data_IF_611252979556
#
_entry.id   IF_611252979556
#
_cell.length_a   1.000
_cell.length_b   1.000
_cell.length_c   1.000
_cell.angle_alpha   90.00
_cell.angle_beta   90.00
_cell.angle_gamma   90.00
#
_symmetry.space_group_name_H-M   'P 1'
#
loop_
_entity.id
_entity.type
_entity.pdbx_description
1 polymer ?
#
# COMPACT_ATOMS: atom_id res chain seq x y z
N UNK A 1 43.71 -35.93 -7.53
CA UNK A 1 43.91 -35.31 -8.98
C UNK A 1 43.44 -34.53 -9.25
N UNK A 2 43.23 -33.15 -8.53
CA UNK A 2 42.82 -32.01 -8.98
C UNK A 2 43.10 -30.59 -8.87
N UNK A 3 44.86 -31.00 -9.47
CA UNK A 3 45.89 -29.50 -9.14
C UNK A 3 46.28 -29.48 -10.60
N UNK A 4 46.29 -30.01 -11.59
CA UNK A 4 47.20 -30.05 -12.64
C UNK A 4 46.49 -29.19 -13.92
N UNK A 5 45.02 -28.85 -13.31
CA UNK A 5 44.58 -27.79 -14.80
C UNK A 5 44.54 -26.13 -14.56
N UNK A 6 45.02 -26.04 -13.18
CA UNK A 6 44.84 -24.54 -13.06
C UNK A 6 45.53 -23.86 -13.44
N UNK A 7 47.05 -24.03 -14.43
CA UNK A 7 47.78 -23.41 -15.26
C UNK A 7 47.45 -23.15 -16.31
N UNK A 8 46.68 -23.67 -17.23
CA UNK A 8 46.52 -23.92 -18.17
C UNK A 8 45.08 -23.21 -18.27
N UNK A 9 43.81 -22.99 -17.38
CA UNK A 9 42.68 -22.05 -17.42
C UNK A 9 42.95 -20.33 -17.49
N UNK A 10 44.05 -20.23 -16.84
CA UNK A 10 44.44 -18.63 -16.62
C UNK A 10 44.87 -17.70 -17.92
N UNK A 11 46.00 -18.41 -18.85
CA UNK A 11 45.89 -18.00 -19.97
C UNK A 11 44.68 -17.68 -21.01
N UNK A 12 43.39 -18.72 -20.71
CA UNK A 12 42.43 -19.02 -21.60
C UNK A 12 41.40 -17.88 -20.99
N UNK A 13 41.13 -17.93 -20.21
CA UNK A 13 40.29 -16.53 -19.59
C UNK A 13 40.70 -15.66 -20.37
N UNK A 14 42.15 -14.86 -20.14
CA UNK A 14 42.87 -13.73 -20.65
C UNK A 14 42.16 -13.79 -22.00
N UNK A 15 42.34 -14.99 -22.44
CA UNK A 15 41.90 -14.62 -24.60
C UNK A 15 40.32 -14.53 -24.69
N UNK A 16 39.43 -14.96 -23.66
CA UNK A 16 38.38 -14.88 -23.91
C UNK A 16 37.54 -13.32 -23.47
N UNK A 17 38.29 -12.55 -22.43
CA UNK A 17 38.42 -11.48 -21.88
C UNK A 17 38.62 -10.28 -23.17
N UNK A 18 39.50 -10.57 -24.03
CA UNK A 18 40.27 -10.36 -24.95
C UNK A 18 39.28 -10.13 -26.52
N UNK A 19 38.48 -11.11 -26.33
CA UNK A 19 38.05 -11.25 -27.69
C UNK A 19 36.73 -10.63 -27.55
N UNK A 20 35.81 -10.90 -26.28
CA UNK A 20 34.67 -10.03 -25.76
C UNK A 20 34.91 -8.60 -25.82
N UNK A 21 36.24 -8.17 -25.96
CA UNK A 21 36.45 -6.84 -25.93
C UNK A 21 36.19 -6.32 -27.27
N UNK A 22 37.12 -6.83 -28.39
CA UNK A 22 37.23 -6.90 -29.99
C UNK A 22 35.94 -6.93 -30.29
N UNK A 23 35.05 -7.82 -30.04
CA UNK A 23 33.73 -7.97 -30.50
C UNK A 23 32.79 -6.87 -30.28
N UNK A 24 32.90 -5.89 -29.52
CA UNK A 24 31.65 -4.86 -29.13
C UNK A 24 30.93 -5.24 -27.91
N UNK A 25 31.64 -6.13 -27.58
CA UNK A 25 30.79 -6.82 -25.58
C UNK A 25 31.25 -5.52 -24.95
N UNK A 26 30.07 -4.67 -24.55
CA UNK A 26 30.35 -3.43 -23.44
C UNK A 26 29.95 -4.53 -22.26
N UNK A 27 31.31 -4.13 -21.38
CA UNK A 27 31.03 -4.54 -20.25
C UNK A 27 29.78 -3.43 -19.29
N UNK A 28 28.72 -3.94 -19.67
CA UNK A 28 27.71 -3.34 -19.36
C UNK A 28 27.26 -4.32 -17.94
N UNK A 29 27.92 -3.77 -16.92
CA UNK A 29 27.40 -4.55 -15.56
C UNK A 29 25.67 -4.84 -15.43
N UNK A 30 25.37 -6.05 -15.60
CA UNK A 30 24.15 -6.39 -15.43
C UNK A 30 23.52 -5.58 -14.31
N UNK A 31 23.19 -4.47 -14.91
CA UNK A 31 21.94 -3.63 -14.17
C UNK A 31 20.48 -3.79 -14.51
N UNK A 32 19.90 -4.27 -13.32
CA UNK A 32 18.61 -4.71 -12.53
C UNK A 32 17.67 -4.34 -13.59
N UNK A 33 17.62 -3.96 -14.71
CA UNK A 33 16.71 -3.38 -15.89
C UNK A 33 15.57 -4.93 -16.07
N UNK A 34 16.46 -5.67 -16.67
CA UNK A 34 15.75 -7.09 -16.60
C UNK A 34 15.31 -7.88 -16.22
N UNK A 35 14.74 -7.88 -14.57
CA UNK A 35 14.51 -8.49 -13.93
C UNK A 35 13.17 -9.32 -13.79
N UNK A 36 11.92 -8.10 -14.19
CA UNK A 36 10.90 -8.00 -14.10
C UNK A 36 10.10 -8.90 -15.61
N UNK A 37 10.90 -8.61 -16.41
CA UNK A 37 10.31 -9.59 -17.85
C UNK A 37 11.05 -11.01 -18.01
N UNK A 38 12.07 -11.02 -16.62
CA UNK A 38 12.45 -12.25 -16.93
C UNK A 38 11.93 -13.26 -15.95
N UNK A 39 11.15 -13.05 -14.55
CA UNK A 39 10.33 -13.27 -14.04
C UNK A 39 9.22 -13.43 -14.37
N UNK A 40 8.69 -13.03 -15.35
CA UNK A 40 7.58 -13.14 -16.50
C UNK A 40 8.31 -14.32 -17.23
N UNK A 41 8.64 -14.15 -17.84
CA UNK A 41 9.09 -15.70 -18.76
C UNK A 41 9.25 -16.66 -17.81
N UNK A 42 10.19 -17.06 -16.83
CA UNK A 42 10.03 -18.08 -15.95
C UNK A 42 8.71 -18.64 -15.00
N UNK A 43 7.92 -17.80 -15.13
CA UNK A 43 6.34 -17.55 -14.53
C UNK A 43 5.27 -17.95 -15.62
N UNK A 44 5.80 -18.07 -17.18
CA UNK A 44 4.80 -18.20 -18.17
C UNK A 44 5.52 -19.66 -18.63
N UNK A 45 6.73 -19.71 -18.70
CA UNK A 45 7.33 -21.15 -19.30
C UNK A 45 6.91 -22.40 -18.28
N UNK A 46 6.80 -22.09 -16.84
CA UNK A 46 5.88 -23.09 -15.96
C UNK A 46 4.84 -23.18 -15.27
N UNK A 47 3.94 -22.41 -16.37
CA UNK A 47 2.45 -22.51 -16.20
C UNK A 47 1.82 -23.34 -16.81
N UNK A 48 0.67 -23.91 -15.18
CA UNK A 48 -0.60 -24.66 -15.53
C UNK A 48 -1.84 -23.56 -15.66
N UNK A 49 -2.85 -23.94 -15.63
CA UNK A 49 -3.99 -22.99 -16.25
C UNK A 49 -4.18 -21.99 -14.90
N UNK A 50 -3.52 -22.37 -13.50
CA UNK A 50 -4.26 -21.81 -11.88
C UNK A 50 -3.27 -20.49 -12.71
N UNK A 51 -2.27 -20.05 -13.41
CA UNK A 51 -1.38 -19.04 -13.47
C UNK A 51 -1.70 -17.58 -13.51
N UNK A 52 -3.33 -16.97 -14.39
CA UNK A 52 -3.21 -15.64 -14.49
C UNK A 52 -3.66 -14.90 -13.16
N UNK A 53 -3.99 -15.63 -12.00
CA UNK A 53 -3.86 -14.59 -11.07
C UNK A 53 -2.87 -14.06 -10.06
N UNK A 54 -2.21 -15.82 -9.65
CA UNK A 54 -0.61 -15.73 -9.40
C UNK A 54 0.21 -14.41 -10.32
N UNK A 55 -0.14 -14.44 -11.80
CA UNK A 55 1.17 -13.95 -12.37
C UNK A 55 0.49 -12.45 -12.23
N UNK A 56 -0.75 -12.10 -12.19
CA UNK A 56 -1.46 -10.15 -11.68
C UNK A 56 -1.13 -9.64 -10.91
N UNK A 57 -1.15 -11.05 -9.39
CA UNK A 57 -0.66 -10.04 -7.99
C UNK A 57 0.14 -10.38 -7.52
N UNK A 58 1.37 -10.92 -8.46
CA UNK A 58 2.44 -10.62 -8.53
C UNK A 58 3.08 -8.96 -8.89
N UNK A 59 2.64 -8.88 -10.31
CA UNK A 59 2.72 -7.97 -11.06
C UNK A 59 2.02 -6.56 -10.12
N UNK A 60 0.56 -6.22 -9.47
CA UNK A 60 0.33 -5.43 -8.85
C UNK A 60 1.02 -5.33 -7.63
N UNK A 61 1.69 -6.26 -7.08
CA UNK A 61 2.96 -6.15 -5.58
C UNK A 61 3.87 -5.34 -5.97
N UNK A 62 4.35 -5.88 -7.78
CA UNK A 62 5.43 -4.90 -7.81
C UNK A 62 5.00 -3.72 -8.59
N UNK A 63 3.86 -3.24 -8.85
CA UNK A 63 3.81 -1.94 -8.89
C UNK A 63 3.15 -1.06 -7.42
N UNK A 64 3.15 -1.58 -6.11
CA UNK A 64 2.76 -1.04 -5.13
C UNK A 64 4.00 0.27 -5.05
N UNK A 65 4.61 -0.22 -5.15
CA UNK A 65 6.30 0.74 -5.50
C UNK A 65 5.79 1.80 -5.86
N UNK A 66 5.57 2.15 -7.12
CA UNK A 66 5.56 3.01 -7.70
C UNK A 66 4.04 3.68 -7.76
N UNK A 67 2.99 3.04 -7.16
CA UNK A 67 1.73 3.72 -6.56
C UNK A 67 1.85 4.35 -5.74
N UNK A 68 1.17 5.60 -5.78
CA UNK A 68 0.91 6.51 -4.38
C UNK A 68 -0.48 6.51 -3.94
N UNK A 69 -0.66 6.94 -2.60
CA UNK A 69 -1.52 6.79 -1.85
C UNK A 69 -2.66 7.94 -2.34
N UNK A 70 -1.74 9.03 -3.00
CA UNK A 70 -3.18 9.88 -3.37
C UNK A 70 -4.10 9.39 -5.05
N UNK A 71 -3.44 8.13 -5.53
CA UNK A 71 -4.11 7.18 -6.54
C UNK A 71 -5.14 6.87 -5.79
N UNK A 72 -5.18 6.22 -4.71
CA UNK A 72 -6.48 4.95 -4.36
C UNK A 72 -6.86 5.45 -3.59
N UNK A 73 -6.81 7.07 -2.48
CA UNK A 73 -7.83 7.64 -1.64
C UNK A 73 -8.69 8.20 -1.59
N UNK A 74 -9.64 7.81 -0.64
CA UNK A 74 -11.31 8.43 -1.50
C UNK A 74 -11.06 10.16 -0.86
N UNK A 75 -11.06 11.33 -1.79
CA UNK A 75 -11.33 12.44 -1.77
C UNK A 75 -11.48 13.08 -0.51
N UNK A 76 -11.34 13.60 0.23
CA UNK A 76 -11.63 14.47 1.22
C UNK A 76 -13.33 15.21 1.34
N UNK A 77 -13.58 15.29 0.24
CA UNK A 77 -14.87 15.84 0.01
C UNK A 77 -15.84 15.18 -0.37
N UNK A 78 -15.35 13.42 0.04
CA UNK A 78 -16.31 12.19 -0.28
C UNK A 78 -16.37 11.53 1.16
N UNK A 79 -15.21 11.87 1.78
CA UNK A 79 -15.37 11.40 3.17
C UNK A 79 -16.95 12.02 4.18
N UNK A 80 -17.39 10.73 4.69
CA UNK A 80 -18.32 10.95 5.50
C UNK A 80 -17.63 11.47 7.21
N UNK A 81 -18.04 12.44 7.41
CA UNK A 81 -17.06 13.18 8.60
C UNK A 81 -18.06 13.16 9.81
N UNK A 82 -17.53 12.85 11.01
CA UNK A 82 -18.74 13.28 12.54
C UNK A 82 -17.71 14.62 13.32
N UNK A 83 -18.61 15.25 13.23
CA UNK A 83 -18.58 16.84 13.65
C UNK A 83 -18.70 16.37 15.27
N UNK A 84 -17.63 16.70 16.56
CA UNK A 84 -17.93 16.85 17.79
C UNK A 84 -19.16 17.77 18.29
N UNK A 85 -18.94 18.93 17.84
CA UNK A 85 -20.01 19.73 18.03
C UNK A 85 -21.34 19.23 18.41
N UNK A 86 -21.80 17.97 17.21
CA UNK A 86 -23.12 17.54 17.15
C UNK A 86 -23.56 16.83 18.55
N UNK A 87 -22.38 16.59 19.51
CA UNK A 87 -22.99 15.71 20.43
C UNK A 87 -23.09 14.35 20.65
N UNK A 88 -23.41 13.41 21.44
CA UNK A 88 -23.77 11.90 21.42
C UNK A 88 -24.50 11.82 20.93
N UNK A 89 -25.60 12.48 20.73
CA UNK A 89 -27.10 12.18 19.70
C UNK A 89 -26.75 12.64 18.57
N UNK A 90 -25.94 13.34 18.03
CA UNK A 90 -25.82 13.58 16.65
C UNK A 90 -25.10 12.51 16.17
N UNK A 91 -23.95 12.32 17.11
CA UNK A 91 -23.30 11.16 16.57
C UNK A 91 -23.96 9.79 16.18
N UNK A 92 -25.47 9.66 17.33
CA UNK A 92 -25.67 8.37 17.60
C UNK A 92 -26.84 8.44 15.83
N UNK A 93 -27.21 9.34 15.89
CA UNK A 93 -28.04 9.22 14.29
C UNK A 93 -27.39 8.94 13.32
N UNK A 94 -25.72 10.11 13.22
CA UNK A 94 -25.61 9.60 11.98
C UNK A 94 -25.07 8.68 12.17
N UNK A 95 -24.47 7.71 12.91
CA UNK A 95 -23.68 6.39 12.70
C UNK A 95 -24.85 4.97 12.78
N UNK A 96 -26.25 5.35 12.77
CA UNK A 96 -27.43 4.34 12.69
C UNK A 96 -27.52 4.42 11.37
N UNK A 97 -27.52 5.79 10.58
CA UNK A 97 -27.78 5.78 8.73
C UNK A 97 -26.61 5.37 8.07
N UNK A 98 -25.29 5.64 8.50
CA UNK A 98 -23.95 5.61 7.99
C UNK A 98 -23.73 4.19 7.25
N UNK A 99 -23.32 3.67 6.05
CA UNK A 99 -22.64 2.68 5.71
C UNK A 99 -20.82 2.39 6.10
N UNK A 100 -19.94 3.72 6.96
CA UNK A 100 -18.90 3.48 7.09
C UNK A 100 -18.73 2.75 8.38
N UNK A 101 -18.07 1.91 8.84
CA UNK A 101 -17.29 1.47 9.98
C UNK A 101 -16.46 2.36 10.28
N UNK A 102 -16.26 3.75 10.37
CA UNK A 102 -15.06 4.38 11.21
C UNK A 102 -15.41 5.75 10.21
N UNK A 103 -15.49 7.02 11.23
CA UNK A 103 -16.06 8.13 10.37
C UNK A 103 -14.29 8.65 11.40
N UNK A 104 -13.92 9.80 10.52
CA UNK A 104 -13.61 10.74 10.83
C UNK A 104 -14.15 11.63 11.54
N UNK A 105 -13.38 12.05 12.67
CA UNK A 105 -13.72 12.84 13.57
C UNK A 105 -13.41 14.59 13.24
N UNK A 106 -13.93 15.56 13.51
CA UNK A 106 -13.51 17.10 13.35
C UNK A 106 -13.87 18.10 14.29
N UNK A 107 -13.27 18.37 14.87
CA UNK A 107 -13.02 19.60 16.33
C UNK A 107 -13.96 20.91 15.23
N UNK A 108 -14.01 21.93 16.17
CA UNK A 108 -14.77 22.92 16.01
C UNK A 108 -14.10 23.79 15.19
N UNK A 109 -12.73 23.50 14.97
CA UNK A 109 -11.77 24.74 13.96
C UNK A 109 -11.63 24.19 12.70
N UNK A 110 -12.26 22.31 12.53
CA UNK A 110 -12.52 21.71 11.16
C UNK A 110 -11.48 21.18 11.05
N UNK A 111 -10.21 20.78 12.00
CA UNK A 111 -9.31 20.00 12.07
C UNK A 111 -9.96 18.24 12.06
N UNK A 112 -9.19 17.55 12.16
CA UNK A 112 -9.45 16.10 11.99
C UNK A 112 -8.83 15.70 13.25
N UNK A 113 -9.40 15.10 14.31
CA UNK A 113 -8.62 14.99 15.62
C UNK A 113 -8.55 13.55 15.52
N UNK A 114 -9.17 12.87 15.13
CA UNK A 114 -9.18 11.17 14.89
C UNK A 114 -10.39 10.58 14.80
N UNK A 115 -10.12 9.32 14.42
CA UNK A 115 -11.91 8.52 14.09
C UNK A 115 -12.60 7.59 15.24
N UNK A 116 -13.60 7.70 14.87
CA UNK A 116 -14.92 6.82 15.85
C UNK A 116 -15.10 5.73 15.35
N UNK A 117 -15.37 4.15 15.63
CA UNK A 117 -15.11 3.17 15.08
C UNK A 117 -17.05 2.66 15.53
N UNK A 118 -17.92 2.67 14.40
CA UNK A 118 -19.31 2.63 14.45
C UNK A 118 -19.96 1.63 15.42
N UNK A 119 -19.23 0.43 15.38
CA UNK A 119 -19.98 -0.68 16.13
C UNK A 119 -19.24 -0.29 17.73
N UNK A 120 -18.52 0.63 17.83
CA UNK A 120 -18.17 0.43 19.63
C UNK A 120 -18.67 2.06 20.08
N UNK A 121 -19.24 2.79 19.20
CA UNK A 121 -20.06 3.84 19.74
C UNK A 121 -21.34 3.34 20.08
N UNK A 122 -21.74 2.64 19.11
CA UNK A 122 -23.20 1.87 19.26
C UNK A 122 -23.54 0.93 20.07
N UNK A 123 -22.32 0.37 20.38
CA UNK A 123 -22.70 -0.70 21.77
C UNK A 123 -22.55 0.37 23.23
N UNK A 124 -22.04 1.31 23.10
CA UNK A 124 -22.10 2.27 24.51
C UNK A 124 -23.71 2.50 25.02
N UNK A 125 -24.20 3.31 25.82
CA UNK A 125 -25.56 3.34 26.38
C UNK A 125 -25.55 4.85 25.25
N UNK A 126 -26.65 4.98 25.05
CA UNK A 126 -26.82 6.40 24.55
C UNK A 126 -27.21 7.57 25.54
N UNK A 127 -26.22 8.98 24.73
CA UNK A 127 -25.70 9.79 25.33
C UNK A 127 -23.83 9.43 25.92
N UNK A 128 -23.50 8.44 25.47
CA UNK A 128 -21.98 8.51 26.21
C UNK A 128 -21.31 9.26 25.31
N UNK A 129 -20.30 9.80 25.86
CA UNK A 129 -19.43 10.55 25.76
C UNK A 129 -18.55 10.32 24.34
N UNK A 130 -18.02 11.34 23.45
CA UNK A 130 -17.55 10.57 22.08
C UNK A 130 -15.89 10.32 22.59
N UNK A 131 -15.48 12.01 23.02
CA UNK A 131 -13.83 12.03 23.37
C UNK A 131 -13.35 11.07 24.31
N UNK A 132 -13.42 9.68 24.54
CA UNK A 132 -12.62 8.57 25.07
C UNK A 132 -12.70 7.39 24.03
N UNK A 133 -13.71 7.77 22.56
CA UNK A 133 -13.72 6.84 21.67
C UNK A 133 -13.33 7.19 20.41
N UNK A 134 -12.39 8.41 20.65
CA UNK A 134 -11.60 9.13 19.26
C UNK A 134 -9.86 8.21 19.86
N UNK A 135 -10.01 7.80 18.24
CA UNK A 135 -9.19 6.68 18.54
C UNK A 135 -8.06 7.89 17.57
N UNK A 136 -6.58 7.31 17.89
CA UNK A 136 -5.69 8.81 16.51
C UNK A 136 -5.52 8.50 15.39
N UNK A 137 -4.84 8.67 14.76
CA UNK A 137 -5.21 8.96 13.36
C UNK A 137 -3.79 8.82 12.42
N UNK A 138 -2.94 7.60 12.29
CA UNK A 138 -2.13 8.10 11.45
C UNK A 138 -2.19 9.25 9.84
N UNK A 139 -1.40 9.70 10.24
CA UNK A 139 -0.91 10.79 8.98
C UNK A 139 -0.01 10.74 7.83
N UNK A 140 -0.98 10.01 6.51
CA UNK A 140 0.50 9.84 5.38
C UNK A 140 0.53 11.08 4.35
N UNK A 141 1.94 11.03 3.83
CA UNK A 141 1.86 12.02 2.76
C UNK A 141 1.30 11.53 1.51
N UNK A 142 0.42 12.56 0.59
CA UNK A 142 -0.39 12.35 -0.40
C UNK A 142 0.80 11.15 -1.45
N UNK A 143 2.49 11.76 -1.69
CA UNK A 143 3.26 10.83 -2.65
C UNK A 143 3.63 9.47 -1.94
N UNK A 144 2.75 9.20 -0.67
CA UNK A 144 3.55 8.12 0.02
C UNK A 144 3.71 6.77 -1.00
N UNK A 145 4.29 5.94 -1.27
CA UNK A 145 3.98 5.51 -2.09
C UNK A 145 3.24 3.95 -1.17
N UNK A 146 2.20 2.96 -2.02
CA UNK A 146 1.43 1.60 -1.20
C UNK A 146 2.21 1.21 -0.44
N UNK A 147 3.46 0.70 -0.64
CA UNK A 147 4.10 -0.75 -0.19
C UNK A 147 4.01 0.22 1.72
N UNK A 148 4.89 0.91 1.23
CA UNK A 148 5.18 1.93 2.59
C UNK A 148 3.51 2.25 3.38
N UNK A 149 2.86 3.14 2.76
CA UNK A 149 1.16 2.72 3.49
C UNK A 149 0.76 1.68 4.34
N UNK A 150 0.70 1.03 3.34
CA UNK A 150 0.74 -0.45 4.12
C UNK A 150 1.30 -0.89 5.18
N UNK A 151 3.20 -0.71 5.29
CA UNK A 151 3.53 -1.38 5.90
C UNK A 151 3.29 -0.36 7.30
N UNK A 152 3.20 1.15 6.87
CA UNK A 152 2.84 2.14 7.93
C UNK A 152 1.00 1.62 9.12
N UNK A 153 0.26 1.18 8.24
CA UNK A 153 -0.90 1.14 9.11
C UNK A 153 -0.21 -0.54 9.67
N UNK A 154 -0.64 -1.65 9.36
CA UNK A 154 0.31 -2.44 10.04
C UNK A 154 1.37 -2.18 11.15
N UNK A 155 2.37 -1.55 11.28
CA UNK A 155 2.78 -1.28 12.33
C UNK A 155 1.95 -0.72 13.36
N UNK A 156 1.17 0.60 13.10
CA UNK A 156 0.27 1.33 13.81
C UNK A 156 -0.90 0.77 14.48
N UNK A 157 -1.10 -0.48 14.05
CA UNK A 157 -2.06 -1.25 14.40
C UNK A 157 -3.57 -0.82 13.58
N UNK A 158 -3.16 0.69 12.62
CA UNK A 158 -4.66 1.51 12.49
C UNK A 158 -5.15 0.69 10.89
N UNK A 159 -6.02 0.82 10.85
CA UNK A 159 -7.05 0.43 9.72
C UNK A 159 -7.59 1.37 9.09
N UNK A 160 -7.02 2.38 8.97
CA UNK A 160 -7.65 3.44 8.27
C UNK A 160 -6.30 5.15 8.38
N UNK A 161 -6.05 5.65 7.29
CA UNK A 161 -5.03 6.91 7.61
C UNK A 161 -5.76 8.28 6.54
N UNK A 162 -5.47 9.58 7.60
CA UNK A 162 -5.15 10.83 6.96
C UNK A 162 -4.30 10.46 5.83
N UNK A 163 -5.22 11.04 5.01
CA UNK A 163 -3.90 11.68 3.81
C UNK A 163 -4.03 13.24 3.67
N UNK A 164 -2.47 13.61 4.32
CA UNK A 164 -2.35 15.27 4.30
C UNK A 164 -1.89 15.58 5.60
N UNK A 165 -2.59 16.81 6.35
CA UNK A 165 -2.67 16.83 7.84
C UNK A 165 -4.09 17.20 8.26
N UNK A 166 -3.89 16.92 9.49
CA UNK A 166 -5.34 17.46 10.09
C UNK A 166 -5.75 18.31 9.79
N UNK A 167 -4.90 19.67 9.84
CA UNK A 167 -5.79 21.07 9.58
C UNK A 167 -5.76 21.17 7.69
N UNK A 168 -5.25 20.31 7.05
CA UNK A 168 -5.44 20.18 5.21
C UNK A 168 -5.44 18.89 5.04
N UNK A 169 -6.86 18.21 5.53
CA UNK A 169 -7.07 17.19 4.63
C UNK A 169 -7.41 16.81 3.58
N UNK A 170 -7.10 16.02 3.04
CA UNK A 170 -7.04 15.61 1.46
C UNK A 170 -7.48 14.49 0.85
N UNK A 171 -7.42 13.67 1.86
CA UNK A 171 -8.00 12.40 1.75
C UNK A 171 -8.30 11.38 2.85
N UNK A 172 -8.93 10.38 2.82
CA UNK A 172 -8.67 9.16 3.34
C UNK A 172 -8.61 7.83 2.98
N UNK A 173 -7.51 6.99 3.41
CA UNK A 173 -7.06 5.24 2.86
C UNK A 173 -7.39 4.59 3.89
N UNK A 174 -8.46 3.52 3.59
CA UNK A 174 -8.15 2.07 4.36
C UNK A 174 -7.35 1.29 3.62
N UNK A 175 -6.58 0.07 5.08
CA UNK A 175 -6.30 -0.92 4.53
C UNK A 175 -6.49 -1.78 3.61
N UNK A 176 -8.15 -1.72 3.24
CA UNK A 176 -8.78 -2.07 2.28
C UNK A 176 -8.69 -1.56 0.92
N UNK A 177 -8.73 -0.38 0.72
CA UNK A 177 -7.98 -0.11 -0.22
C UNK A 177 -6.75 -0.40 -0.79
N UNK A 178 -5.80 -0.62 -0.05
CA UNK A 178 -4.39 -0.65 -0.62
C UNK A 178 -4.45 -1.79 -1.17
N UNK A 179 -4.82 -3.13 -0.27
CA UNK A 179 -5.22 -4.05 -0.24
C UNK A 179 -6.21 -4.60 -1.35
N UNK A 180 -7.06 -3.85 -2.02
CA UNK A 180 -7.79 -4.10 -3.04
C UNK A 180 -7.01 -3.87 -4.11
N UNK A 181 -6.31 -2.73 -3.80
CA UNK A 181 -5.40 -2.28 -5.34
C UNK A 181 -4.13 -3.28 -6.07
N UNK A 182 -3.41 -4.13 -4.70
CA UNK A 182 -2.42 -5.10 -4.85
C UNK A 182 -3.27 -6.50 -5.07
N UNK A 183 -4.43 -6.73 -5.02
CA UNK A 183 -5.86 -8.14 -5.70
C UNK A 183 -5.91 -7.75 -6.90
N UNK A 184 -6.43 -6.46 -7.12
CA UNK A 184 -7.07 -5.83 -8.31
C UNK A 184 -8.58 -6.88 -8.50
N UNK A 185 -9.34 -5.73 -7.99
CA UNK A 185 -10.99 -6.33 -7.74
C UNK A 185 -11.30 -7.70 -7.77
N UNK A 186 -11.06 -7.76 -6.25
CA UNK A 186 -11.25 -9.49 -5.95
C UNK A 186 -12.83 -9.73 -5.69
N UNK A 187 -13.34 -8.17 -5.66
CA UNK A 187 -14.58 -7.25 -5.28
C UNK A 187 -15.98 -7.84 -6.01
N UNK A 188 -15.40 -8.19 -7.23
CA UNK A 188 -17.18 -8.87 -7.93
C UNK A 188 -17.54 -10.06 -7.42
N UNK A 189 -18.00 -10.51 -6.16
CA UNK A 189 -18.49 -11.71 -5.87
C UNK A 189 -19.68 -11.77 -4.82
#
# INVERSE_FOLDING_TARGET
MRVLVSPLAWPLSKFTDAISVLLGGKRDGFRYVHGRERVFELLRERGGPALPDIERLALNTMDLRSRKVELVMVPWRKVETLRLERGPEGAFEQFSTTQFSRLPVIDGAGAVVGYIHQLEFLALPRGSELEPLIRPLLALDPATPLDRALARLRQSGQRAALVGSPQRPLGWVTLKDVVEEVTGELSRW
#
